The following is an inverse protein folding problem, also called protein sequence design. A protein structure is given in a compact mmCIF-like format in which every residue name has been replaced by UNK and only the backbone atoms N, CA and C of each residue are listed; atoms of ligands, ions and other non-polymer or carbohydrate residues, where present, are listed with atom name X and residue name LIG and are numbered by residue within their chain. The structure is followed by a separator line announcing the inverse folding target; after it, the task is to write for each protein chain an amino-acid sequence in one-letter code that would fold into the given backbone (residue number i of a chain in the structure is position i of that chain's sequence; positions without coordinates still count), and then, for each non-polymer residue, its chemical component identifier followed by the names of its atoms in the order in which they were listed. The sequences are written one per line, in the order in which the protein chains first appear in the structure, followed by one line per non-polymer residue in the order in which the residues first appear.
data_IF_683195965041
#
_entry.id   IF_683195965041
#
_cell.length_a   1.000
_cell.length_b   1.000
_cell.length_c   1.000
_cell.angle_alpha   90.00
_cell.angle_beta   90.00
_cell.angle_gamma   90.00
#
_symmetry.space_group_name_H-M   'P 1'
#
loop_
_entity.id
_entity.type
_entity.pdbx_description
1 polymer ?
2 non-polymer ?
3 non-polymer ?
4 non-polymer ?
5 non-polymer ?
6 water ?
#
# COMPACT_ATOMS: atom_id res chain seq x y z
N UNK A 20 4.63 23.16 17.22
CA UNK A 20 4.68 23.07 18.67
C UNK A 20 3.27 23.02 19.35
N UNK A 21 2.18 23.03 18.55
CA UNK A 21 0.80 22.97 19.04
C UNK A 21 0.50 21.61 19.71
N UNK A 22 -0.32 21.63 20.78
CA UNK A 22 -0.66 20.41 21.53
C UNK A 22 -2.14 20.07 21.42
N UNK A 23 -2.42 18.81 21.05
CA UNK A 23 -3.76 18.28 20.87
C UNK A 23 -4.16 17.15 21.83
N UNK A 24 -5.46 16.97 22.03
CA UNK A 24 -6.01 15.96 22.91
C UNK A 24 -6.79 14.89 22.12
N UNK A 25 -6.42 13.63 22.35
CA UNK A 25 -7.11 12.48 21.76
C UNK A 25 -7.44 11.59 22.95
N UNK A 26 -8.76 11.45 23.25
CA UNK A 26 -9.31 10.66 24.36
C UNK A 26 -8.58 10.99 25.69
N UNK A 27 -8.57 12.30 26.02
CA UNK A 27 -7.96 12.84 27.22
C UNK A 27 -6.46 13.04 27.18
N UNK A 28 -5.72 12.11 26.53
CA UNK A 28 -4.25 12.11 26.38
C UNK A 28 -3.77 13.29 25.53
N UNK A 29 -2.68 13.94 25.95
CA UNK A 29 -2.10 15.10 25.27
C UNK A 29 -0.91 14.72 24.37
N UNK A 30 -0.92 15.24 23.12
CA UNK A 30 0.08 15.00 22.08
C UNK A 30 0.70 16.31 21.63
N UNK A 31 2.02 16.31 21.52
CA UNK A 31 2.77 17.51 21.11
C UNK A 31 3.21 17.32 19.66
N UNK A 32 2.64 18.12 18.73
CA UNK A 32 2.95 18.10 17.29
C UNK A 32 4.43 18.48 17.02
N UNK A 33 5.20 17.59 16.37
CA UNK A 33 6.62 17.79 16.02
C UNK A 33 6.76 18.38 14.61
N UNK A 34 6.05 17.77 13.64
CA UNK A 34 6.04 18.17 12.23
C UNK A 34 4.76 17.66 11.58
N UNK A 35 4.44 18.16 10.38
CA UNK A 35 3.32 17.67 9.60
C UNK A 35 3.93 16.69 8.60
N UNK A 36 3.42 15.45 8.56
CA UNK A 36 3.87 14.39 7.65
C UNK A 36 3.25 14.62 6.28
N UNK A 37 1.94 14.77 6.24
CA UNK A 37 1.21 14.97 5.00
C UNK A 37 -0.14 15.61 5.22
N UNK A 38 -0.86 15.87 4.11
CA UNK A 38 -2.19 16.48 4.13
C UNK A 38 -3.06 16.09 2.95
N UNK A 39 -4.13 15.33 3.25
CA UNK A 39 -5.14 14.89 2.29
C UNK A 39 -6.11 16.01 1.96
N UNK A 40 -7.30 15.65 1.47
CA UNK A 40 -8.34 16.61 1.11
C UNK A 40 -8.67 17.54 2.26
N UNK A 41 -9.32 16.97 3.28
CA UNK A 41 -9.67 17.64 4.52
C UNK A 41 -8.90 16.96 5.66
N UNK A 42 -7.90 16.13 5.28
CA UNK A 42 -7.05 15.36 6.18
C UNK A 42 -5.68 16.01 6.41
N UNK A 43 -5.00 15.65 7.51
CA UNK A 43 -3.67 16.12 7.91
C UNK A 43 -3.03 15.07 8.81
N UNK A 44 -1.86 14.53 8.41
CA UNK A 44 -1.13 13.53 9.19
C UNK A 44 0.03 14.30 9.85
N UNK A 45 0.18 14.15 11.19
CA UNK A 45 1.23 14.81 11.97
C UNK A 45 2.12 13.82 12.71
N UNK A 46 3.35 14.21 12.99
CA UNK A 46 4.23 13.39 13.81
C UNK A 46 4.14 14.02 15.20
N UNK A 47 3.84 13.21 16.23
CA UNK A 47 3.60 13.70 17.58
C UNK A 47 4.40 12.99 18.68
N UNK A 48 4.42 13.59 19.91
CA UNK A 48 5.02 13.03 21.12
C UNK A 48 3.94 12.97 22.20
N UNK A 49 3.79 11.82 22.89
CA UNK A 49 2.80 11.69 23.97
C UNK A 49 3.38 12.22 25.32
N UNK A 50 2.71 11.92 26.46
CA UNK A 50 3.16 12.36 27.80
C UNK A 50 4.37 11.54 28.26
N UNK A 51 4.49 10.28 27.79
CA UNK A 51 5.60 9.37 28.10
C UNK A 51 6.78 9.62 27.12
N UNK A 52 6.66 10.70 26.30
CA UNK A 52 7.60 11.19 25.28
C UNK A 52 7.82 10.21 24.10
N UNK A 53 6.87 9.26 23.90
CA UNK A 53 6.89 8.29 22.80
C UNK A 53 6.35 8.95 21.53
N UNK A 54 6.91 8.57 20.38
CA UNK A 54 6.59 9.13 19.06
C UNK A 54 5.43 8.35 18.37
N UNK A 55 4.43 9.08 17.84
CA UNK A 55 3.24 8.52 17.17
C UNK A 55 2.91 9.33 15.91
N UNK A 56 1.89 8.90 15.16
CA UNK A 56 1.38 9.60 13.98
C UNK A 56 -0.09 9.83 14.20
N UNK A 57 -0.50 11.10 14.16
CA UNK A 57 -1.91 11.41 14.34
C UNK A 57 -2.49 11.92 13.04
N UNK A 58 -3.55 11.27 12.58
CA UNK A 58 -4.25 11.72 11.39
C UNK A 58 -5.48 12.46 11.85
N UNK A 59 -5.58 13.74 11.46
CA UNK A 59 -6.72 14.58 11.73
C UNK A 59 -7.53 14.66 10.43
N UNK A 60 -8.84 14.44 10.52
CA UNK A 60 -9.74 14.53 9.38
C UNK A 60 -10.87 15.52 9.70
N UNK A 61 -11.23 16.36 8.73
CA UNK A 61 -12.28 17.34 8.89
C UNK A 61 -13.56 16.84 8.22
N UNK A 62 -14.62 16.70 9.03
CA UNK A 62 -15.92 16.21 8.56
C UNK A 62 -16.93 17.34 8.29
N UNK A 63 -16.47 18.62 8.30
CA UNK A 63 -17.35 19.80 8.07
C UNK A 63 -18.10 19.74 6.75
N UNK A 64 -17.37 19.54 5.62
CA UNK A 64 -17.93 19.46 4.26
C UNK A 64 -18.14 18.03 3.76
N UNK A 65 -17.80 17.02 4.59
CA UNK A 65 -17.94 15.60 4.25
C UNK A 65 -19.39 15.11 4.26
N UNK A 66 -19.82 14.49 3.14
CA UNK A 66 -21.16 13.91 2.92
C UNK A 66 -21.36 12.57 3.62
N UNK A 67 -22.63 12.11 3.75
CA UNK A 67 -22.97 10.84 4.43
C UNK A 67 -22.29 9.62 3.79
N UNK A 68 -22.14 9.62 2.44
CA UNK A 68 -21.46 8.55 1.68
C UNK A 68 -19.97 8.55 2.02
N UNK A 69 -19.39 9.76 2.25
CA UNK A 69 -17.99 9.95 2.65
C UNK A 69 -17.79 9.45 4.08
N UNK A 70 -18.70 9.80 5.02
CA UNK A 70 -18.61 9.36 6.41
C UNK A 70 -18.61 7.86 6.58
N UNK A 71 -19.43 7.15 5.79
CA UNK A 71 -19.47 5.69 5.89
C UNK A 71 -18.18 5.03 5.41
N UNK A 72 -17.58 5.54 4.33
CA UNK A 72 -16.29 5.04 3.80
C UNK A 72 -15.19 5.18 4.87
N UNK A 73 -15.21 6.32 5.61
CA UNK A 73 -14.28 6.65 6.70
C UNK A 73 -14.47 5.73 7.89
N UNK A 74 -15.74 5.51 8.29
CA UNK A 74 -16.13 4.63 9.39
C UNK A 74 -15.72 3.18 9.08
N UNK A 75 -15.98 2.74 7.84
CA UNK A 75 -15.66 1.40 7.35
C UNK A 75 -14.15 1.16 7.30
N UNK A 76 -13.34 2.14 6.82
CA UNK A 76 -11.91 1.92 6.78
C UNK A 76 -11.31 1.94 8.19
N UNK A 77 -11.86 2.71 9.14
CA UNK A 77 -11.41 2.74 10.55
C UNK A 77 -11.67 1.38 11.21
N UNK A 78 -12.89 0.82 11.03
CA UNK A 78 -13.31 -0.47 11.58
C UNK A 78 -12.44 -1.60 11.04
N UNK A 79 -12.10 -1.51 9.73
CA UNK A 79 -11.28 -2.51 9.08
C UNK A 79 -9.89 -2.41 9.59
N UNK A 80 -9.36 -1.18 9.73
CA UNK A 80 -8.02 -0.92 10.31
C UNK A 80 -7.97 -1.43 11.78
N UNK A 81 -9.07 -1.29 12.49
CA UNK A 81 -9.26 -1.73 13.86
C UNK A 81 -9.30 -3.26 13.97
N UNK A 82 -10.11 -3.98 13.14
CA UNK A 82 -10.23 -5.44 13.21
C UNK A 82 -8.96 -6.15 12.76
N UNK A 83 -8.35 -5.69 11.67
CA UNK A 83 -7.13 -6.28 11.11
C UNK A 83 -5.88 -6.04 11.99
N UNK A 84 -5.98 -5.22 13.05
CA UNK A 84 -4.91 -4.95 14.03
C UNK A 84 -4.44 -6.25 14.63
N UNK A 85 -5.42 -7.07 15.07
CA UNK A 85 -5.25 -8.34 15.75
C UNK A 85 -4.68 -9.41 14.85
N UNK A 86 -5.21 -9.55 13.63
CA UNK A 86 -4.81 -10.61 12.68
C UNK A 86 -3.39 -10.49 12.12
N UNK A 87 -2.87 -9.26 11.90
CA UNK A 87 -1.53 -9.08 11.34
C UNK A 87 -0.81 -7.86 11.85
N UNK A 88 0.53 -7.96 11.90
CA UNK A 88 1.44 -6.89 12.28
C UNK A 88 1.94 -6.15 11.03
N UNK A 89 1.49 -6.55 9.83
CA UNK A 89 1.83 -5.86 8.57
C UNK A 89 0.79 -4.78 8.25
N UNK A 90 -0.19 -4.61 9.14
CA UNK A 90 -1.18 -3.56 9.05
C UNK A 90 -0.82 -2.53 10.15
N UNK A 91 -0.75 -1.22 9.78
CA UNK A 91 -0.36 -0.11 10.66
C UNK A 91 -1.15 -0.13 11.98
N UNK A 92 -0.43 -0.17 13.15
CA UNK A 92 -1.02 -0.19 14.51
C UNK A 92 -1.84 1.07 14.71
N UNK A 93 -3.11 0.90 15.13
CA UNK A 93 -4.06 1.94 15.51
C UNK A 93 -4.18 1.82 17.05
N UNK A 94 -3.56 2.78 17.75
CA UNK A 94 -3.57 2.80 19.20
C UNK A 94 -4.86 3.33 19.77
N UNK A 95 -5.27 4.50 19.32
CA UNK A 95 -6.49 5.12 19.80
C UNK A 95 -7.11 5.93 18.71
N UNK A 96 -8.33 6.37 18.94
CA UNK A 96 -9.07 7.25 18.05
C UNK A 96 -10.13 7.98 18.82
N UNK A 97 -10.59 9.09 18.23
CA UNK A 97 -11.66 9.95 18.73
C UNK A 97 -12.47 10.37 17.50
N UNK A 98 -13.77 10.06 17.48
CA UNK A 98 -14.65 10.41 16.35
C UNK A 98 -15.80 11.23 16.87
N UNK A 99 -16.04 12.38 16.23
CA UNK A 99 -17.18 13.25 16.54
C UNK A 99 -17.86 13.59 15.19
N UNK A 100 -18.93 14.38 15.21
CA UNK A 100 -19.61 14.78 13.99
C UNK A 100 -18.80 15.82 13.19
N UNK A 101 -17.80 16.45 13.86
CA UNK A 101 -16.94 17.53 13.36
C UNK A 101 -15.57 17.11 12.85
N UNK A 102 -15.00 15.99 13.42
CA UNK A 102 -13.65 15.50 13.10
C UNK A 102 -13.35 14.07 13.53
N UNK A 103 -12.18 13.58 13.10
CA UNK A 103 -11.59 12.28 13.41
C UNK A 103 -10.14 12.55 13.79
N UNK A 104 -9.65 11.84 14.81
CA UNK A 104 -8.25 11.81 15.25
C UNK A 104 -7.94 10.34 15.38
N UNK A 105 -6.89 9.87 14.71
CA UNK A 105 -6.46 8.48 14.79
C UNK A 105 -5.03 8.52 15.27
N UNK A 106 -4.72 7.76 16.34
CA UNK A 106 -3.39 7.72 16.94
C UNK A 106 -2.76 6.41 16.50
N UNK A 107 -1.82 6.49 15.55
CA UNK A 107 -1.17 5.33 14.95
C UNK A 107 0.32 5.30 15.26
N UNK A 108 1.00 4.18 14.91
CA UNK A 108 2.44 4.03 15.10
C UNK A 108 3.14 4.88 14.02
N UNK A 109 4.39 5.33 14.30
CA UNK A 109 5.10 6.19 13.36
C UNK A 109 6.13 5.44 12.55
N UNK A 110 6.00 5.56 11.23
CA UNK A 110 6.95 4.99 10.31
C UNK A 110 8.02 5.98 9.95
N UNK A 111 9.06 5.52 9.27
CA UNK A 111 10.20 6.34 8.85
C UNK A 111 9.86 7.12 7.55
N UNK A 112 9.40 6.38 6.49
CA UNK A 112 9.06 6.90 5.17
C UNK A 112 8.18 5.87 4.44
N UNK A 113 7.46 6.29 3.39
CA UNK A 113 6.64 5.40 2.58
C UNK A 113 7.52 4.75 1.50
N UNK A 114 7.17 3.54 1.05
CA UNK A 114 7.92 2.78 0.05
C UNK A 114 8.14 3.56 -1.26
N UNK A 115 7.15 4.39 -1.67
CA UNK A 115 7.21 5.20 -2.89
C UNK A 115 8.32 6.25 -2.83
N UNK A 116 8.46 6.88 -1.66
CA UNK A 116 9.48 7.88 -1.41
C UNK A 116 10.83 7.22 -1.25
N UNK A 117 10.88 6.14 -0.48
CA UNK A 117 12.10 5.39 -0.22
C UNK A 117 12.69 4.78 -1.50
N UNK A 118 11.85 4.24 -2.41
CA UNK A 118 12.34 3.68 -3.68
C UNK A 118 12.88 4.81 -4.56
N UNK A 119 12.22 5.99 -4.54
CA UNK A 119 12.62 7.19 -5.29
C UNK A 119 14.00 7.72 -4.82
N UNK A 120 14.31 7.59 -3.50
CA UNK A 120 15.59 8.01 -2.88
C UNK A 120 16.74 6.99 -3.09
N UNK A 121 16.46 5.67 -2.89
CA UNK A 121 17.46 4.62 -3.04
C UNK A 121 17.70 4.21 -4.49
N UNK A 122 18.92 4.48 -4.99
CA UNK A 122 19.36 4.17 -6.35
C UNK A 122 19.57 2.66 -6.51
N UNK A 123 20.26 2.04 -5.53
CA UNK A 123 20.54 0.60 -5.49
C UNK A 123 19.57 -0.07 -4.52
N UNK A 124 19.03 -1.23 -4.92
CA UNK A 124 18.07 -2.01 -4.13
C UNK A 124 18.64 -3.43 -3.86
N UNK A 125 18.89 -3.71 -2.56
CA UNK A 125 19.46 -4.95 -2.07
C UNK A 125 18.52 -6.14 -2.26
N UNK A 126 19.00 -7.28 -2.84
CA UNK A 126 18.12 -8.44 -3.05
C UNK A 126 17.40 -8.96 -1.80
N UNK A 127 18.08 -8.92 -0.62
CA UNK A 127 17.55 -9.32 0.70
C UNK A 127 16.46 -8.37 1.12
N UNK A 128 16.70 -7.05 0.94
CA UNK A 128 15.82 -5.96 1.26
C UNK A 128 14.54 -6.15 0.46
N UNK A 129 14.71 -6.33 -0.87
CA UNK A 129 13.64 -6.58 -1.84
C UNK A 129 12.81 -7.79 -1.45
N UNK A 130 13.47 -8.95 -1.16
CA UNK A 130 12.81 -10.22 -0.79
C UNK A 130 11.99 -10.03 0.48
N UNK A 131 12.62 -9.45 1.51
CA UNK A 131 11.98 -9.18 2.80
C UNK A 131 10.79 -8.26 2.64
N UNK A 132 10.89 -7.24 1.77
CA UNK A 132 9.81 -6.30 1.50
C UNK A 132 8.68 -6.98 0.76
N UNK A 133 9.01 -7.81 -0.24
CA UNK A 133 8.04 -8.61 -1.01
C UNK A 133 7.20 -9.49 -0.08
N UNK A 134 7.86 -10.22 0.85
CA UNK A 134 7.26 -11.09 1.88
C UNK A 134 6.22 -10.32 2.67
N UNK A 135 6.58 -9.09 3.12
CA UNK A 135 5.73 -8.20 3.90
C UNK A 135 4.47 -7.79 3.16
N UNK A 136 4.59 -7.28 1.91
CA UNK A 136 3.47 -6.87 1.04
C UNK A 136 2.48 -8.02 0.80
N UNK A 137 3.00 -9.26 0.61
CA UNK A 137 2.17 -10.44 0.38
C UNK A 137 1.32 -10.75 1.59
N UNK A 138 1.94 -10.68 2.81
CA UNK A 138 1.28 -10.91 4.11
C UNK A 138 0.19 -9.88 4.36
N UNK A 139 0.48 -8.60 4.08
CA UNK A 139 -0.48 -7.51 4.30
C UNK A 139 -1.68 -7.65 3.38
N UNK A 140 -1.43 -7.75 2.04
CA UNK A 140 -2.48 -7.89 1.00
C UNK A 140 -3.24 -9.21 1.16
N UNK A 141 -2.58 -10.26 1.66
CA UNK A 141 -3.24 -11.54 1.95
C UNK A 141 -4.27 -11.35 3.08
N UNK A 142 -3.91 -10.61 4.13
CA UNK A 142 -4.76 -10.38 5.30
C UNK A 142 -6.06 -9.67 4.92
N UNK A 143 -5.97 -8.57 4.16
CA UNK A 143 -7.14 -7.82 3.70
C UNK A 143 -8.03 -8.72 2.83
N UNK A 144 -7.41 -9.57 2.02
CA UNK A 144 -8.12 -10.51 1.15
C UNK A 144 -8.91 -11.54 1.97
N UNK A 145 -8.33 -11.98 3.08
CA UNK A 145 -8.94 -12.99 3.91
C UNK A 145 -10.26 -12.46 4.45
N UNK A 146 -10.29 -11.18 4.74
CA UNK A 146 -11.46 -10.52 5.30
C UNK A 146 -12.40 -10.01 4.22
N UNK A 147 -12.08 -10.31 2.96
CA UNK A 147 -12.94 -9.94 1.85
C UNK A 147 -12.71 -8.58 1.23
N UNK A 148 -11.64 -7.91 1.63
CA UNK A 148 -11.33 -6.60 1.07
C UNK A 148 -10.26 -6.68 0.00
N UNK A 149 -10.54 -6.10 -1.17
CA UNK A 149 -9.56 -6.00 -2.24
C UNK A 149 -9.25 -4.53 -2.44
N UNK A 150 -7.97 -4.16 -2.34
CA UNK A 150 -7.60 -2.76 -2.41
C UNK A 150 -7.93 -2.15 -3.76
N UNK A 151 -7.57 -2.85 -4.83
CA UNK A 151 -7.98 -2.51 -6.19
C UNK A 151 -7.16 -1.36 -6.76
N UNK A 152 -6.30 -0.77 -5.93
CA UNK A 152 -5.47 0.35 -6.35
C UNK A 152 -4.18 0.40 -5.55
N UNK A 153 -3.25 -0.51 -5.85
CA UNK A 153 -2.03 -0.59 -5.05
C UNK A 153 -0.86 0.13 -5.69
N UNK A 154 -0.25 1.03 -4.92
CA UNK A 154 0.92 1.76 -5.34
C UNK A 154 1.88 1.76 -4.16
N UNK A 155 3.17 1.93 -4.40
CA UNK A 155 4.13 1.86 -3.29
C UNK A 155 3.82 2.83 -2.14
N UNK A 156 3.13 3.95 -2.41
CA UNK A 156 2.74 4.92 -1.37
C UNK A 156 1.78 4.34 -0.32
N UNK A 157 1.20 3.14 -0.58
CA UNK A 157 0.25 2.45 0.31
C UNK A 157 0.96 1.70 1.40
N UNK A 158 2.28 1.58 1.25
CA UNK A 158 3.18 0.89 2.16
C UNK A 158 4.08 1.86 2.86
N UNK A 159 4.45 1.53 4.09
CA UNK A 159 5.26 2.38 4.94
C UNK A 159 6.29 1.53 5.65
N UNK A 160 7.52 2.04 5.73
CA UNK A 160 8.57 1.34 6.43
C UNK A 160 8.53 1.74 7.90
N UNK A 161 8.28 0.74 8.76
CA UNK A 161 8.21 0.86 10.22
C UNK A 161 9.18 -0.18 10.80
N UNK A 162 10.43 0.22 11.09
CA UNK A 162 11.49 -0.63 11.67
C UNK A 162 11.91 -1.74 10.71
N UNK A 163 12.24 -1.36 9.47
CA UNK A 163 12.64 -2.28 8.40
C UNK A 163 11.57 -3.28 8.04
N UNK A 164 10.30 -2.92 8.25
CA UNK A 164 9.14 -3.77 8.00
C UNK A 164 8.14 -2.98 7.19
N UNK A 165 7.66 -3.55 6.08
CA UNK A 165 6.65 -2.86 5.28
C UNK A 165 5.27 -3.04 5.88
N UNK A 166 4.52 -1.93 6.01
CA UNK A 166 3.17 -1.95 6.57
C UNK A 166 2.18 -1.25 5.65
N UNK A 167 0.94 -1.78 5.60
CA UNK A 167 -0.18 -1.29 4.80
C UNK A 167 -0.92 -0.17 5.53
N UNK A 168 -0.90 1.04 4.92
CA UNK A 168 -1.52 2.26 5.46
C UNK A 168 -3.04 2.23 5.19
N UNK A 169 -3.49 1.98 3.94
CA UNK A 169 -4.92 1.98 3.64
C UNK A 169 -5.44 0.72 2.93
N UNK A 170 -6.79 0.64 2.77
CA UNK A 170 -7.48 -0.47 2.12
C UNK A 170 -8.27 -0.09 0.87
N UNK A 171 -7.96 1.07 0.30
CA UNK A 171 -8.66 1.58 -0.87
C UNK A 171 -10.15 1.73 -0.64
N UNK A 172 -10.56 2.11 0.62
CA UNK A 172 -11.96 2.27 1.05
C UNK A 172 -12.29 3.78 1.23
N UNK A 173 -11.35 4.60 1.80
CA UNK A 173 -11.54 6.04 2.00
C UNK A 173 -10.66 6.87 1.05
N UNK A 190 -2.80 10.25 -8.11
CA UNK A 190 -2.83 8.79 -8.19
C UNK A 190 -2.44 8.24 -9.55
N UNK A 191 -1.25 7.55 -9.63
CA UNK A 191 -0.62 6.94 -10.82
C UNK A 191 -1.40 5.71 -11.35
N UNK A 192 -1.33 5.48 -12.68
CA UNK A 192 -2.03 4.43 -13.42
C UNK A 192 -1.14 3.20 -13.78
N UNK A 193 0.17 3.31 -13.53
CA UNK A 193 1.19 2.31 -13.83
C UNK A 193 1.00 0.94 -13.18
N UNK A 194 0.33 0.91 -12.03
CA UNK A 194 0.14 -0.31 -11.24
C UNK A 194 -1.25 -0.92 -11.43
N UNK A 195 -2.05 -0.33 -12.33
CA UNK A 195 -3.42 -0.77 -12.58
C UNK A 195 -3.54 -2.11 -13.30
N UNK A 196 -4.43 -3.02 -12.81
CA UNK A 196 -4.64 -4.30 -13.51
C UNK A 196 -5.44 -4.17 -14.81
N UNK A 197 -5.20 -5.01 -15.85
CA UNK A 197 -6.00 -4.88 -17.09
C UNK A 197 -7.53 -4.96 -16.88
N UNK A 198 -7.97 -5.68 -15.84
CA UNK A 198 -9.38 -5.79 -15.47
C UNK A 198 -9.99 -4.47 -14.98
N UNK A 199 -9.17 -3.56 -14.40
CA UNK A 199 -9.62 -2.24 -13.92
C UNK A 199 -9.80 -1.28 -15.11
N UNK A 200 -9.06 -1.54 -16.22
CA UNK A 200 -9.14 -0.78 -17.46
C UNK A 200 -10.29 -1.36 -18.33
N UNK A 201 -10.52 -2.70 -18.26
CA UNK A 201 -11.59 -3.41 -18.97
C UNK A 201 -13.00 -3.06 -18.42
N UNK A 202 -13.07 -2.42 -17.23
CA UNK A 202 -14.30 -1.94 -16.58
C UNK A 202 -14.53 -0.45 -16.98
N UNK A 203 -14.53 -0.22 -18.32
CA UNK A 203 -14.75 1.07 -18.97
C UNK A 203 -15.71 0.93 -20.16
N UNK A 216 -11.47 -5.46 -9.35
CA UNK A 216 -12.38 -6.53 -9.77
C UNK A 216 -12.35 -7.80 -8.84
N UNK A 217 -11.19 -8.48 -8.70
CA UNK A 217 -11.05 -9.69 -7.88
C UNK A 217 -9.73 -9.68 -7.06
N UNK A 218 -9.48 -10.62 -6.10
CA UNK A 218 -8.18 -10.62 -5.39
C UNK A 218 -6.95 -10.76 -6.30
N UNK A 219 -7.14 -11.28 -7.54
CA UNK A 219 -6.07 -11.42 -8.52
C UNK A 219 -5.62 -10.04 -9.04
N UNK A 220 -6.49 -8.97 -8.89
CA UNK A 220 -6.19 -7.57 -9.29
C UNK A 220 -5.01 -7.07 -8.47
N UNK A 221 -5.06 -7.33 -7.15
CA UNK A 221 -4.01 -6.90 -6.24
C UNK A 221 -2.69 -7.53 -6.54
N UNK A 222 -2.71 -8.79 -7.10
CA UNK A 222 -1.53 -9.56 -7.53
C UNK A 222 -0.81 -8.82 -8.64
N UNK A 223 -1.56 -8.33 -9.65
CA UNK A 223 -1.00 -7.56 -10.75
C UNK A 223 -0.25 -6.35 -10.23
N UNK A 224 -0.90 -5.55 -9.34
CA UNK A 224 -0.36 -4.34 -8.73
C UNK A 224 0.94 -4.58 -7.97
N UNK A 225 0.95 -5.60 -7.07
CA UNK A 225 2.12 -6.05 -6.32
C UNK A 225 3.24 -6.47 -7.28
N UNK A 226 2.85 -7.07 -8.42
CA UNK A 226 3.76 -7.48 -9.48
C UNK A 226 4.54 -6.32 -10.08
N UNK A 227 3.85 -5.18 -10.29
CA UNK A 227 4.42 -3.93 -10.81
C UNK A 227 5.36 -3.29 -9.78
N UNK A 228 5.04 -3.38 -8.44
CA UNK A 228 5.84 -2.83 -7.33
C UNK A 228 7.19 -3.56 -7.28
N UNK A 229 7.12 -4.91 -7.34
CA UNK A 229 8.31 -5.76 -7.35
C UNK A 229 9.11 -5.52 -8.64
N UNK A 230 8.41 -5.32 -9.78
CA UNK A 230 9.03 -5.03 -11.07
C UNK A 230 9.82 -3.74 -10.97
N UNK A 231 9.30 -2.73 -10.25
CA UNK A 231 10.01 -1.49 -10.04
C UNK A 231 11.22 -1.74 -9.14
N UNK A 232 11.04 -2.60 -8.12
CA UNK A 232 12.09 -2.95 -7.17
C UNK A 232 13.18 -3.82 -7.79
N UNK A 233 12.88 -4.43 -8.94
CA UNK A 233 13.78 -5.34 -9.67
C UNK A 233 14.51 -4.61 -10.79
N UNK A 234 13.76 -3.92 -11.66
CA UNK A 234 14.27 -3.26 -12.84
C UNK A 234 14.48 -1.73 -12.71
N UNK A 235 13.80 -1.08 -11.76
CA UNK A 235 13.96 0.36 -11.54
C UNK A 235 12.97 1.18 -12.33
N UNK A 236 11.99 0.51 -12.95
CA UNK A 236 10.91 1.08 -13.75
C UNK A 236 9.66 0.21 -13.62
N UNK A 237 8.50 0.75 -13.92
CA UNK A 237 7.23 0.03 -13.91
C UNK A 237 7.13 -0.62 -15.30
N UNK A 238 6.49 -1.81 -15.49
CA UNK A 238 6.41 -2.41 -16.85
C UNK A 238 6.11 -1.44 -18.00
N UNK A 239 5.31 -0.38 -17.75
CA UNK A 239 4.93 0.60 -18.77
C UNK A 239 5.37 2.04 -18.44
N UNK A 240 6.42 2.22 -17.60
CA UNK A 240 6.97 3.54 -17.25
C UNK A 240 7.62 4.23 -18.49
N UNK A 241 7.87 3.44 -19.56
CA UNK A 241 8.44 3.90 -20.83
C UNK A 241 7.43 4.81 -21.59
N UNK A 242 6.13 4.47 -21.48
CA UNK A 242 5.02 5.17 -22.16
C UNK A 242 4.55 6.43 -21.41
N UNK A 243 5.01 7.61 -21.91
CA UNK A 243 4.67 8.93 -21.35
C UNK A 243 3.20 9.28 -21.55
N UNK A 244 2.63 8.95 -22.73
CA UNK A 244 1.21 9.18 -23.06
C UNK A 244 0.33 8.22 -22.24
N UNK A 245 -0.58 8.76 -21.40
CA UNK A 245 -1.48 7.95 -20.53
C UNK A 245 -2.47 7.07 -21.30
N UNK A 246 -2.98 7.53 -22.46
CA UNK A 246 -3.93 6.74 -23.24
C UNK A 246 -3.19 5.66 -24.06
N UNK A 247 -1.92 5.92 -24.45
CA UNK A 247 -1.11 4.93 -25.16
C UNK A 247 -0.68 3.85 -24.16
N UNK A 248 -0.42 4.26 -22.91
CA UNK A 248 -0.05 3.40 -21.79
C UNK A 248 -1.21 2.47 -21.43
N UNK A 249 -2.44 3.02 -21.30
CA UNK A 249 -3.66 2.26 -21.00
C UNK A 249 -3.98 1.26 -22.11
N UNK A 250 -3.67 1.62 -23.37
CA UNK A 250 -3.88 0.76 -24.54
C UNK A 250 -2.91 -0.43 -24.49
N UNK A 251 -1.71 -0.24 -23.90
CA UNK A 251 -0.65 -1.26 -23.75
C UNK A 251 -0.92 -2.31 -22.66
N UNK A 252 -1.41 -1.87 -21.47
CA UNK A 252 -1.73 -2.75 -20.35
C UNK A 252 -2.89 -3.69 -20.73
N UNK A 253 -3.89 -3.17 -21.46
CA UNK A 253 -5.04 -3.95 -21.93
C UNK A 253 -4.67 -4.88 -23.10
N UNK A 254 -3.63 -4.51 -23.89
CA UNK A 254 -3.20 -5.29 -25.06
C UNK A 254 -2.30 -6.50 -24.75
N UNK A 255 -2.67 -7.72 -25.24
CA UNK A 255 -1.82 -8.90 -24.98
C UNK A 255 -0.61 -9.06 -25.93
N UNK A 256 -0.70 -8.46 -27.14
CA UNK A 256 0.36 -8.48 -28.16
C UNK A 256 1.51 -7.53 -27.76
N UNK A 257 1.27 -6.66 -26.76
CA UNK A 257 2.30 -5.79 -26.22
C UNK A 257 2.99 -6.61 -25.13
N UNK A 258 4.15 -7.21 -25.49
CA UNK A 258 4.95 -8.05 -24.61
C UNK A 258 5.72 -7.20 -23.58
N UNK A 259 5.64 -7.60 -22.30
CA UNK A 259 6.35 -6.95 -21.20
C UNK A 259 7.73 -7.59 -21.12
N UNK A 260 8.79 -6.77 -21.11
CA UNK A 260 10.16 -7.29 -21.10
C UNK A 260 10.55 -7.77 -19.70
N UNK A 261 11.05 -9.00 -19.61
CA UNK A 261 11.55 -9.57 -18.36
C UNK A 261 13.04 -9.91 -18.54
N UNK A 262 13.96 -8.90 -18.50
CA UNK A 262 15.40 -9.18 -18.73
C UNK A 262 15.99 -10.29 -17.85
N UNK A 263 16.99 -11.01 -18.37
CA UNK A 263 17.66 -12.07 -17.62
C UNK A 263 18.39 -11.45 -16.42
N UNK A 264 18.08 -11.94 -15.21
CA UNK A 264 18.61 -11.46 -13.94
C UNK A 264 19.28 -12.61 -13.16
N UNK A 265 20.28 -12.32 -12.27
CA UNK A 265 20.91 -13.42 -11.50
C UNK A 265 19.95 -14.19 -10.58
N UNK A 266 18.70 -13.66 -10.45
CA UNK A 266 17.63 -14.22 -9.66
C UNK A 266 16.54 -14.77 -10.58
N UNK A 267 16.56 -16.11 -10.78
CA UNK A 267 15.62 -16.80 -11.65
C UNK A 267 14.23 -16.92 -11.02
N UNK A 268 14.16 -17.07 -9.67
CA UNK A 268 12.92 -17.17 -8.91
C UNK A 268 12.15 -15.83 -9.01
N UNK A 269 12.91 -14.72 -8.99
CA UNK A 269 12.42 -13.36 -9.09
C UNK A 269 11.81 -13.13 -10.47
N UNK A 270 12.41 -13.75 -11.52
CA UNK A 270 11.93 -13.73 -12.91
C UNK A 270 10.57 -14.45 -12.99
N UNK A 271 10.52 -15.72 -12.52
CA UNK A 271 9.30 -16.54 -12.48
C UNK A 271 8.17 -15.80 -11.75
N UNK A 272 8.41 -15.25 -10.54
CA UNK A 272 7.41 -14.50 -9.80
C UNK A 272 6.86 -13.37 -10.64
N UNK A 273 7.75 -12.55 -11.25
CA UNK A 273 7.33 -11.40 -12.05
C UNK A 273 6.55 -11.82 -13.26
N UNK A 274 7.00 -12.88 -13.93
CA UNK A 274 6.32 -13.45 -15.10
C UNK A 274 4.93 -13.96 -14.69
N UNK A 275 4.83 -14.62 -13.50
CA UNK A 275 3.61 -15.20 -12.92
C UNK A 275 2.55 -14.15 -12.52
N UNK A 276 3.01 -13.04 -11.91
CA UNK A 276 2.17 -11.94 -11.46
C UNK A 276 1.65 -11.14 -12.65
N UNK A 277 2.51 -10.85 -13.63
CA UNK A 277 2.11 -9.96 -14.70
C UNK A 277 1.45 -10.64 -15.95
N UNK A 278 0.55 -11.63 -15.70
CA UNK A 278 -0.25 -12.30 -16.73
C UNK A 278 -1.61 -11.55 -16.82
N UNK A 279 -1.93 -11.00 -18.02
CA UNK A 279 -3.14 -10.17 -18.28
C UNK A 279 -4.47 -10.86 -17.91
N UNK A 280 -4.62 -12.19 -18.13
CA UNK A 280 -5.87 -12.87 -17.74
C UNK A 280 -5.78 -13.25 -16.24
N UNK A 281 -6.64 -12.63 -15.39
CA UNK A 281 -6.59 -12.92 -13.94
C UNK A 281 -6.77 -14.39 -13.55
N UNK A 282 -7.41 -15.19 -14.44
CA UNK A 282 -7.60 -16.64 -14.24
C UNK A 282 -6.26 -17.38 -14.43
N UNK A 283 -5.39 -16.84 -15.31
CA UNK A 283 -4.06 -17.36 -15.66
C UNK A 283 -2.98 -16.82 -14.69
N UNK A 284 -3.28 -15.72 -13.98
CA UNK A 284 -2.41 -15.03 -13.02
C UNK A 284 -2.33 -15.79 -11.70
N UNK A 285 -1.11 -15.89 -11.11
CA UNK A 285 -0.85 -16.55 -9.82
C UNK A 285 -1.66 -15.90 -8.63
N UNK A 286 -2.12 -16.73 -7.66
CA UNK A 286 -2.84 -16.29 -6.47
C UNK A 286 -1.86 -15.92 -5.33
N UNK A 287 -2.30 -15.14 -4.30
CA UNK A 287 -1.43 -14.79 -3.17
C UNK A 287 -1.01 -16.04 -2.38
N UNK A 288 -1.91 -17.01 -2.00
CA UNK A 288 -1.45 -18.20 -1.25
C UNK A 288 -0.36 -18.98 -1.95
N UNK A 289 -0.40 -19.06 -3.31
CA UNK A 289 0.61 -19.73 -4.14
C UNK A 289 1.89 -18.89 -4.10
N UNK A 290 1.80 -17.55 -4.28
CA UNK A 290 2.97 -16.65 -4.18
C UNK A 290 3.74 -16.80 -2.84
N UNK A 291 3.00 -17.18 -1.77
CA UNK A 291 3.56 -17.33 -0.44
C UNK A 291 4.32 -18.61 -0.32
N UNK A 292 3.97 -19.63 -1.13
CA UNK A 292 4.64 -20.95 -1.19
C UNK A 292 5.68 -21.02 -2.32
N UNK A 293 5.94 -19.88 -3.00
CA UNK A 293 6.88 -19.80 -4.11
C UNK A 293 8.33 -19.91 -3.63
N UNK A 294 9.23 -20.58 -4.38
CA UNK A 294 10.65 -20.60 -3.98
C UNK A 294 11.28 -19.23 -3.63
N UNK A 295 10.92 -18.15 -4.36
CA UNK A 295 11.44 -16.79 -4.14
C UNK A 295 11.33 -16.32 -2.69
N UNK A 296 10.16 -16.56 -2.07
CA UNK A 296 9.78 -16.20 -0.71
C UNK A 296 10.32 -17.22 0.33
N UNK A 297 10.24 -18.53 -0.01
CA UNK A 297 10.54 -19.67 0.88
C UNK A 297 11.97 -20.17 0.96
N UNK A 298 12.74 -20.09 -0.13
CA UNK A 298 14.09 -20.67 -0.09
C UNK A 298 15.13 -19.62 0.31
N UNK A 299 16.03 -20.02 1.27
CA UNK A 299 17.15 -19.27 1.86
C UNK A 299 18.06 -18.57 0.81
X LIG B 1 -0.49 8.45 5.77
X LIG B 1 0.55 8.43 6.38
X LIG B 1 1.69 9.01 5.91
X LIG B 1 1.64 9.64 4.59
X LIG B 1 1.11 8.65 3.59
X LIG B 1 0.71 10.84 4.72
X LIG B 1 3.04 10.07 4.27
X LIG B 1 0.70 7.80 7.65
X LIG B 1 -0.28 7.15 8.46
X LIG B 1 -1.65 7.00 8.09
X LIG B 1 -2.52 7.95 7.48
X LIG B 1 -3.75 7.41 7.31
X LIG B 1 -2.40 5.87 8.30
X LIG B 1 -3.66 6.15 7.81
X LIG B 1 -4.81 5.24 7.82
X LIG B 1 1.94 7.71 8.32
X LIG B 1 1.70 7.01 9.53
X LIG B 1 0.31 6.69 9.59
X LIG B 1 3.21 8.16 7.98
X LIG B 1 4.23 7.86 8.91
X LIG B 1 4.00 7.19 10.09
X LIG B 1 2.77 6.79 10.38
X LIG B 1 5.53 8.24 8.65
X LIG B 1 6.04 9.02 7.61
X LIG B 1 5.68 8.86 6.27
X LIG B 1 6.28 9.65 5.30
X LIG B 1 7.22 10.62 5.66
X LIG B 1 7.57 10.81 6.98
X LIG B 1 6.96 10.01 7.93
X LIG B 1 7.42 10.27 9.56
X LIG B 1 7.87 11.43 4.61
X LIG B 1 9.02 11.84 4.71
X LIG B 1 7.10 11.73 3.50
X LIG B 1 6.73 13.11 3.18
X LIG B 1 7.11 10.83 2.32
X LIG C 1 -9.39 5.92 6.78
X LIG C 1 -7.97 5.88 6.92
X LIG C 1 -10.01 7.08 7.54
X LIG C 1 -9.54 8.35 7.09
X LIG C 1 -10.27 8.91 6.01
X LIG C 1 -9.66 10.18 5.49
X LIG C 1 -8.43 9.95 4.77
X LIG D 1 14.44 -16.79 2.99
X LIG D 1 13.14 -16.98 3.53
X LIG D 1 14.56 -15.45 2.30
X LIG D 1 14.66 -14.40 3.25
X LIG D 1 14.76 -13.11 2.65
X LIG D 1 14.78 -12.04 3.68
X LIG D 1 12.26 -13.33 6.73
X LIG D 1 12.58 -11.95 6.65
X LIG D 1 13.81 -11.68 5.82
X LIG D 1 13.60 -12.10 4.48
X LIG E 1 -24.14 11.42 19.34
X LIG E 1 -23.75 10.83 20.60
X LIG E 1 -23.66 12.90 19.20
X LIG E 1 -23.50 13.22 17.82
X LIG F 1 14.79 -6.38 6.35
X LIG F 1 15.00 -7.45 7.27
X LIG F 1 14.96 -5.01 7.06
X LIG F 1 14.81 -3.94 6.13
#
# INVERSE_FOLDING_TARGET
MHHHHHHSSGVDLGTENLYFQSMSVKGRIYSILKQIGSGGSSKVFQVLNEKKQIYAIKYVNLEEADNQTLDSYRNEIAYLNKLQQHSDKIIRLYDYEITDQYIYMVMECGNIDLNGWLKKKKSIDPWERKSYWKNMLEAVHTIHQHGIVHSDLKPANFLIVDGMLKLIDFGIANQMQPDTTSVVKDSQVGTVNYMPPEAIKDMSSSRENGKSKSKISPKSDVWSLGCILYYMTYGKTPFQQIINQISKLHAIIDPNHEIEFPDIPEKDLQDVLKCCLKRDPKQRISIPELLAHPYVQIQTHPVNQMAKGTTEE
7RO O2 C20 O1 C21 C24 C23 C22 N5 C4 C3 C1 N1 C2 N C C19 C6 C5 C18 C8 N2 C7 N3 C9 C17 C16 C12 C11 C10 CL C13 O N4 C15 C14
1KA C1 O1 C2 O2 C3 C4 O4
PGE C1 O1 C2 O2 C3 C4 O4 C6 C5 O3
EDO C1 O1 C2 O2
EDO C1 O1 C2 O2
#
